data_IF_983820145110
#
_entry.id   IF_983820145110
#
_cell.length_a   1.000
_cell.length_b   1.000
_cell.length_c   1.000
_cell.angle_alpha   90.00
_cell.angle_beta   90.00
_cell.angle_gamma   90.00
#
_symmetry.space_group_name_H-M   'P 1'
#
loop_
_entity.id
_entity.type
_entity.pdbx_description
1 polymer ?
#
# COMPACT_ATOMS: atom_id res chain seq x y z
N UNK A 1 15.72 -7.35 -50.33
CA UNK A 1 14.56 -8.19 -49.15
C UNK A 1 14.80 -7.73 -48.01
N UNK A 2 13.91 -6.67 -47.59
CA UNK A 2 14.28 -6.21 -46.24
C UNK A 2 13.31 -6.61 -45.07
N UNK A 3 13.89 -7.67 -44.37
CA UNK A 3 13.34 -8.40 -43.68
C UNK A 3 12.66 -7.48 -42.24
N UNK A 4 11.47 -7.11 -41.94
CA UNK A 4 10.76 -6.64 -41.56
C UNK A 4 10.62 -7.37 -39.64
N UNK A 5 11.32 -6.24 -39.29
CA UNK A 5 10.85 -6.48 -37.81
C UNK A 5 9.74 -6.66 -36.94
N UNK A 6 9.16 -7.41 -36.74
CA UNK A 6 7.97 -7.37 -36.31
C UNK A 6 7.94 -7.35 -34.62
N UNK A 7 7.77 -5.46 -34.40
CA UNK A 7 7.83 -5.17 -33.05
C UNK A 7 6.29 -5.83 -32.62
N UNK A 8 6.78 -6.53 -31.38
CA UNK A 8 6.06 -7.24 -30.71
C UNK A 8 5.92 -5.84 -29.80
N UNK A 9 4.23 -4.98 -29.64
CA UNK A 9 4.27 -4.29 -28.87
C UNK A 9 3.67 -5.23 -27.68
N UNK A 10 4.65 -5.51 -26.55
CA UNK A 10 3.84 -6.40 -25.07
C UNK A 10 2.66 -5.62 -24.57
N UNK A 11 1.54 -5.82 -24.60
CA UNK A 11 0.42 -4.69 -24.03
C UNK A 11 0.26 -5.47 -22.57
N UNK A 12 1.01 -4.25 -21.76
CA UNK A 12 0.99 -4.45 -20.23
C UNK A 12 -0.96 -3.92 -20.18
N UNK A 13 -1.32 -4.84 -20.14
CA UNK A 13 -2.61 -4.50 -19.56
C UNK A 13 -2.54 -2.89 -18.06
N UNK A 14 -2.99 -1.87 -18.48
CA UNK A 14 -2.37 -1.25 -17.39
C UNK A 14 -3.35 -1.16 -16.13
N UNK A 15 -3.01 -0.82 -15.12
CA UNK A 15 -3.74 -1.60 -14.05
C UNK A 15 -4.75 -0.41 -13.47
N UNK A 16 -6.04 -1.40 -13.20
CA UNK A 16 -7.18 -0.93 -13.22
C UNK A 16 -7.36 0.90 -12.50
N UNK A 17 -7.82 2.08 -12.53
CA UNK A 17 -7.94 2.97 -11.86
C UNK A 17 -9.34 3.13 -11.61
N UNK A 18 -9.40 2.72 -10.30
CA UNK A 18 -10.59 3.28 -9.85
C UNK A 18 -11.09 4.84 -9.16
N UNK A 19 -11.79 5.54 -9.74
CA UNK A 19 -12.20 7.01 -10.45
C UNK A 19 -13.61 7.20 -9.37
N UNK A 20 -13.52 6.53 -8.52
CA UNK A 20 -14.75 6.37 -7.45
C UNK A 20 -14.64 7.00 -6.18
N UNK A 21 -15.44 8.70 -6.10
CA UNK A 21 -15.83 9.50 -5.01
C UNK A 21 -16.60 8.51 -4.01
N UNK A 22 -17.83 8.04 -4.67
CA UNK A 22 -18.70 7.51 -3.73
C UNK A 22 -18.08 6.27 -3.45
N UNK A 23 -18.33 6.06 -1.87
CA UNK A 23 -18.07 4.62 -1.10
C UNK A 23 -18.61 3.27 -1.81
N UNK A 24 -19.66 3.27 -1.95
CA UNK A 24 -20.89 2.16 -2.51
C UNK A 24 -19.84 1.64 -3.89
N UNK A 25 -20.03 3.02 -5.03
CA UNK A 25 -19.23 2.46 -5.97
C UNK A 25 -17.76 2.27 -5.86
N UNK A 26 -17.07 2.71 -4.78
CA UNK A 26 -15.67 2.60 -4.81
C UNK A 26 -15.47 1.08 -4.77
N UNK A 27 -16.44 0.33 -3.97
CA UNK A 27 -16.21 -0.61 -2.86
C UNK A 27 -16.46 -1.79 -4.04
N UNK A 28 -17.09 -1.45 -5.24
CA UNK A 28 -17.56 -2.54 -6.00
C UNK A 28 -16.49 -2.62 -7.15
N UNK A 29 -16.35 -1.14 -8.05
CA UNK A 29 -15.23 -1.17 -8.67
C UNK A 29 -13.69 -1.94 -8.23
N UNK A 30 -13.47 -1.99 -6.98
CA UNK A 30 -12.30 -2.43 -6.31
C UNK A 30 -12.26 -3.91 -5.76
N UNK A 31 -13.87 -4.01 -5.88
CA UNK A 31 -13.90 -5.67 -5.41
C UNK A 31 -13.68 -6.49 -7.20
N UNK A 32 -13.95 -5.68 -8.28
CA UNK A 32 -14.29 -6.58 -10.22
C UNK A 32 -12.66 -5.75 -10.25
N UNK A 33 -12.05 -5.15 -9.66
CA UNK A 33 -10.56 -4.78 -10.56
C UNK A 33 -9.24 -6.34 -9.50
N UNK A 34 -9.78 -6.74 -7.83
CA UNK A 34 -9.12 -7.55 -7.60
C UNK A 34 -9.31 -8.59 -7.51
N UNK A 35 -11.01 -8.98 -8.20
CA UNK A 35 -11.10 -10.31 -9.43
C UNK A 35 -10.11 -10.44 -10.49
N UNK A 36 -9.77 -9.27 -11.36
CA UNK A 36 -9.90 -9.52 -12.43
C UNK A 36 -8.31 -9.58 -12.99
N UNK A 37 -7.60 -8.50 -11.37
CA UNK A 37 -6.51 -8.13 -12.20
C UNK A 37 -5.39 -8.07 -10.88
N UNK A 38 -5.71 -8.75 -9.80
CA UNK A 38 -5.55 -8.74 -8.31
C UNK A 38 -5.52 -7.35 -7.65
N UNK A 39 -4.93 -6.32 -8.46
CA UNK A 39 -4.81 -5.07 -8.24
C UNK A 39 -5.64 -3.54 -8.79
N UNK A 40 -5.58 -2.32 -8.18
CA UNK A 40 -6.35 -1.68 -8.50
C UNK A 40 -5.62 -0.10 -7.90
N UNK A 41 -5.87 1.10 -8.27
CA UNK A 41 -5.11 2.42 -7.50
C UNK A 41 -6.12 2.98 -7.83
N UNK A 42 -6.04 3.96 -6.59
CA UNK A 42 -7.74 4.30 -6.14
C UNK A 42 -6.61 5.94 -5.72
N UNK A 43 -6.90 6.88 -7.06
CA UNK A 43 -6.37 8.38 -7.06
C UNK A 43 -6.67 9.02 -5.99
N UNK A 44 -7.96 9.28 -5.81
CA UNK A 44 -8.73 10.29 -4.85
C UNK A 44 -9.68 9.66 -3.70
N UNK A 45 -8.55 8.12 -3.51
CA UNK A 45 -8.98 7.46 -1.31
C UNK A 45 -7.48 7.62 -0.53
N UNK A 46 -7.40 8.30 0.32
CA UNK A 46 -8.42 9.36 0.79
C UNK A 46 -8.89 10.71 0.05
N UNK A 47 -9.51 11.45 0.35
CA UNK A 47 -9.42 12.77 -0.67
C UNK A 47 -8.84 13.47 0.05
N UNK A 48 -8.01 14.48 -1.14
CA UNK A 48 -7.29 15.72 -0.39
C UNK A 48 -7.02 15.85 1.15
N UNK A 49 -7.59 16.16 2.05
CA UNK A 49 -8.19 17.16 3.01
C UNK A 49 -7.43 15.88 4.15
N UNK A 50 -8.48 14.81 4.08
CA UNK A 50 -7.31 13.65 4.38
C UNK A 50 -6.24 13.09 5.02
N UNK A 51 -5.82 12.95 3.17
CA UNK A 51 -4.57 12.75 2.62
C UNK A 51 -3.88 14.16 3.13
N UNK A 52 -3.95 14.99 3.46
CA UNK A 52 -2.95 16.48 3.93
C UNK A 52 -3.11 15.98 5.44
N UNK A 53 -4.26 15.93 6.21
CA UNK A 53 -4.21 16.08 7.72
C UNK A 53 -3.07 14.53 8.34
N UNK A 54 -3.15 13.52 7.60
CA UNK A 54 -2.42 11.94 7.72
C UNK A 54 -1.12 12.40 7.87
N UNK A 55 -0.72 13.30 6.38
CA UNK A 55 0.80 13.43 6.27
C UNK A 55 1.39 14.60 7.52
N UNK A 56 0.78 15.37 8.03
CA UNK A 56 0.75 16.26 9.17
C UNK A 56 0.63 15.52 10.42
N UNK A 57 0.00 14.77 10.98
CA UNK A 57 0.13 13.59 11.80
C UNK A 57 1.50 12.87 11.89
N UNK A 58 1.73 12.51 10.80
CA UNK A 58 3.26 11.52 10.25
C UNK A 58 4.04 12.47 10.98
N UNK A 59 4.58 14.02 9.87
CA UNK A 59 5.28 14.75 10.19
C UNK A 59 5.98 15.12 11.71
N UNK A 60 4.45 15.21 12.23
CA UNK A 60 4.41 15.58 13.48
C UNK A 60 5.10 14.10 14.73
N UNK A 61 4.69 13.15 13.96
CA UNK A 61 4.92 11.68 15.13
C UNK A 61 6.04 11.69 14.74
N UNK A 62 6.75 11.98 13.69
CA UNK A 62 8.50 12.03 13.47
C UNK A 62 9.43 12.81 13.72
N UNK A 63 8.90 14.03 13.92
CA UNK A 63 9.67 15.10 14.30
C UNK A 63 9.59 15.06 15.90
N UNK A 64 8.82 14.12 16.84
CA UNK A 64 8.56 13.87 18.44
C UNK A 64 9.52 12.76 18.59
N UNK A 65 10.32 12.01 17.35
CA UNK A 65 10.99 10.82 17.44
C UNK A 65 9.73 9.55 17.77
N UNK A 66 8.24 9.70 17.78
CA UNK A 66 7.51 8.50 17.94
C UNK A 66 7.64 7.04 17.00
N UNK A 67 8.20 7.16 16.20
CA UNK A 67 8.05 6.40 15.49
C UNK A 67 9.19 5.32 15.48
N UNK A 68 9.24 3.85 15.71
CA UNK A 68 10.19 2.99 15.69
C UNK A 68 11.20 2.69 14.23
N UNK A 69 12.64 2.31 14.17
CA UNK A 69 12.63 1.39 12.86
C UNK A 69 11.75 -0.34 12.84
N UNK A 70 11.33 -0.44 11.41
CA UNK A 70 10.14 -1.61 11.48
C UNK A 70 11.22 -2.91 11.27
N UNK A 71 10.59 -3.64 12.31
CA UNK A 71 11.18 -5.29 12.33
C UNK A 71 10.34 -5.96 11.48
N UNK A 72 11.10 -7.01 11.02
CA UNK A 72 11.01 -8.41 10.20
C UNK A 72 10.54 -9.33 10.87
N UNK A 73 9.70 -10.02 10.26
CA UNK A 73 9.10 -11.35 11.10
C UNK A 73 8.04 -11.70 11.78
N UNK A 74 7.95 -12.22 12.85
CA UNK A 74 7.07 -12.41 13.66
C UNK A 74 7.14 -13.53 15.40
N UNK A 75 6.39 -13.19 16.45
CA UNK A 75 7.23 -13.98 17.80
C UNK A 75 8.63 -13.41 17.97
N UNK A 76 9.40 -14.64 18.30
CA UNK A 76 10.81 -14.88 18.72
C UNK A 76 11.47 -14.56 17.55
N UNK A 77 11.18 -14.38 16.40
CA UNK A 77 12.13 -14.43 15.07
C UNK A 77 11.76 -13.34 14.30
N UNK A 78 11.06 -12.13 15.30
CA UNK A 78 11.49 -10.30 14.86
C UNK A 78 12.71 -10.11 15.36
N UNK A 79 13.13 -9.02 14.13
CA UNK A 79 14.46 -8.57 14.05
C UNK A 79 14.55 -7.49 13.55
N UNK A 80 15.52 -6.69 13.65
CA UNK A 80 15.78 -5.52 12.08
C UNK A 80 16.57 -5.89 11.70
N UNK A 81 16.28 -6.15 10.36
CA UNK A 81 17.00 -6.13 9.26
C UNK A 81 17.04 -5.15 8.29
N UNK A 82 18.19 -4.43 8.64
CA UNK A 82 18.15 -3.20 7.71
C UNK A 82 18.45 -3.37 6.19
N UNK A 83 19.03 -4.81 6.22
CA UNK A 83 19.09 -4.78 4.46
C UNK A 83 18.01 -5.60 3.81
N UNK A 84 16.86 -5.84 4.54
CA UNK A 84 15.67 -6.41 4.03
C UNK A 84 14.64 -4.88 4.24
N UNK A 85 14.49 -4.24 4.83
CA UNK A 85 13.36 -3.09 5.29
C UNK A 85 14.40 -1.85 6.39
N UNK A 86 13.83 -0.67 5.86
CA UNK A 86 14.71 0.44 6.16
C UNK A 86 13.73 1.52 6.45
N UNK A 87 12.44 1.84 6.85
CA UNK A 87 11.39 2.44 6.84
C UNK A 87 11.52 2.18 9.07
N UNK A 88 10.91 3.36 9.25
CA UNK A 88 10.30 3.37 10.43
C UNK A 88 9.20 3.51 10.65
N UNK A 89 8.13 3.41 11.67
CA UNK A 89 6.66 2.60 11.84
C UNK A 89 5.94 3.35 12.98
N UNK A 90 4.38 3.84 12.95
CA UNK A 90 3.90 3.85 14.07
C UNK A 90 2.70 2.93 13.73
N UNK A 91 2.07 2.33 14.46
CA UNK A 91 0.52 2.33 14.23
C UNK A 91 -0.66 3.01 14.16
N UNK A 92 -1.41 3.08 13.67
CA UNK A 92 -2.34 4.24 13.54
C UNK A 92 -3.24 4.02 14.51
N UNK A 93 -3.71 3.13 15.42
CA UNK A 93 -4.05 2.62 16.72
C UNK A 93 -3.13 3.10 17.99
N UNK A 94 -2.00 3.74 17.46
CA UNK A 94 -1.28 4.11 18.69
C UNK A 94 -1.50 5.57 19.61
N UNK A 95 -2.18 5.30 21.48
CA UNK A 95 -2.24 6.79 21.44
C UNK A 95 -1.74 8.11 20.68
N UNK A 96 -0.59 8.03 20.61
CA UNK A 96 0.02 9.17 19.96
C UNK A 96 -0.25 9.65 18.74
N UNK A 97 -0.98 8.74 17.61
CA UNK A 97 -1.69 9.36 16.80
C UNK A 97 -2.75 10.22 16.71
N UNK A 98 -2.65 10.93 15.63
CA UNK A 98 -3.70 11.99 15.63
C UNK A 98 -5.30 11.54 15.10
N UNK A 99 -6.43 12.27 15.33
CA UNK A 99 -7.41 12.19 14.98
C UNK A 99 -7.93 11.34 13.72
N UNK A 100 -6.50 12.54 12.72
CA UNK A 100 -6.58 12.02 11.41
C UNK A 100 -6.53 10.30 10.50
N UNK A 101 -5.46 10.11 12.13
CA UNK A 101 -5.54 8.45 11.56
C UNK A 101 -5.98 7.22 12.50
N UNK A 102 -7.37 8.43 13.05
CA UNK A 102 -8.63 7.25 13.98
C UNK A 102 -9.93 7.39 12.28
N UNK A 103 -10.11 8.62 12.30
CA UNK A 103 -11.21 8.43 11.20
C UNK A 103 -10.44 7.62 9.92
N UNK A 104 -8.93 7.75 9.61
CA UNK A 104 -9.05 6.93 8.17
C UNK A 104 -8.89 5.40 8.57
N UNK A 105 -8.80 5.01 9.84
CA UNK A 105 -9.12 3.71 10.06
C UNK A 105 -10.43 3.14 10.10
N UNK A 106 -11.47 4.24 10.65
CA UNK A 106 -12.82 4.09 10.40
C UNK A 106 -12.99 4.15 8.96
N UNK A 107 -12.68 4.22 8.28
CA UNK A 107 -12.73 4.52 6.15
C UNK A 107 -12.04 3.09 5.89
N UNK A 108 -10.96 2.61 6.29
CA UNK A 108 -10.42 1.73 5.92
C UNK A 108 -11.56 0.52 6.36
N UNK A 109 -12.10 0.04 7.63
CA UNK A 109 -12.82 -0.32 7.87
C UNK A 109 -14.31 -0.36 6.93
N UNK A 110 -14.82 0.56 6.73
CA UNK A 110 -15.72 0.65 6.00
C UNK A 110 -15.86 0.11 4.52
N UNK A 111 -14.71 0.41 4.01
CA UNK A 111 -14.11 -0.61 2.94
C UNK A 111 -13.90 -2.05 3.08
N UNK A 112 -13.46 -2.24 3.77
CA UNK A 112 -13.23 -3.38 4.52
C UNK A 112 -14.60 -4.64 4.55
N UNK A 113 -15.45 -3.90 5.38
CA UNK A 113 -16.93 -4.29 5.24
C UNK A 113 -17.61 -4.67 4.00
N UNK A 114 -17.44 -3.33 3.24
CA UNK A 114 -18.22 -3.38 2.05
C UNK A 114 -17.05 -5.06 0.82
N UNK A 115 -15.69 -4.45 0.49
CA UNK A 115 -15.24 -5.61 0.05
C UNK A 115 -15.64 -7.12 0.67
N UNK A 116 -16.16 -7.49 1.95
CA UNK A 116 -15.98 -8.86 2.83
C UNK A 116 -17.76 -9.21 2.27
N UNK A 117 -18.23 -8.18 1.88
CA UNK A 117 -19.86 -8.51 1.25
C UNK A 117 -19.64 -8.66 -0.48
N UNK A 118 -18.62 -8.51 -0.53
CA UNK A 118 -18.52 -8.60 -2.46
C UNK A 118 -17.95 -9.82 -2.92
N UNK A 119 -17.10 -10.35 -1.45
CA UNK A 119 -15.82 -11.14 -2.33
C UNK A 119 -16.06 -12.49 -1.42
N UNK A 120 -16.54 -12.69 -0.37
CA UNK A 120 -16.83 -13.69 0.73
C UNK A 120 -15.23 -13.88 1.00
N UNK A 121 -14.64 -13.08 1.54
CA UNK A 121 -13.11 -12.85 1.57
C UNK A 121 -13.17 -13.57 3.26
N UNK A 122 -14.07 -13.44 4.27
CA UNK A 122 -14.01 -13.67 5.44
C UNK A 122 -13.14 -12.94 6.47
N UNK A 123 -12.71 -11.53 5.57
CA UNK A 123 -11.64 -10.64 6.62
C UNK A 123 -12.75 -9.55 7.67
N UNK A 124 -12.18 -9.40 8.71
CA UNK A 124 -12.92 -9.49 10.11
C UNK A 124 -12.36 -8.13 10.74
N UNK A 125 -10.81 -8.05 10.42
CA UNK A 125 -10.02 -6.61 10.66
C UNK A 125 -9.54 -5.89 9.74
N UNK A 126 -8.83 -4.64 10.21
CA UNK A 126 -7.93 -3.70 9.29
C UNK A 126 -6.53 -3.43 10.40
N UNK A 127 -5.18 -3.74 9.95
CA UNK A 127 -4.65 -2.94 11.14
C UNK A 127 -3.40 -2.31 9.89
N UNK A 128 -2.94 -1.10 10.23
CA UNK A 128 -2.72 0.21 9.80
C UNK A 128 -1.30 0.82 10.24
N UNK A 129 -0.39 0.97 9.77
CA UNK A 129 0.94 1.86 10.27
C UNK A 129 1.40 2.88 8.91
N UNK A 130 1.41 4.09 9.92
CA UNK A 130 2.18 4.97 9.06
C UNK A 130 4.23 4.49 8.81
N UNK A 131 3.98 4.65 7.68
CA UNK A 131 5.59 4.62 7.16
C UNK A 131 6.56 5.52 6.53
N UNK A 132 7.80 5.62 7.25
CA UNK A 132 8.90 6.68 6.75
C UNK A 132 10.19 6.05 6.41
N UNK A 133 10.36 6.29 4.72
CA UNK A 133 11.68 6.19 4.57
C UNK A 133 12.26 6.82 4.33
N UNK A 134 13.64 6.71 4.86
CA UNK A 134 14.44 7.37 4.66
C UNK A 134 14.76 7.82 3.07
N UNK A 135 15.57 8.88 2.69
CA UNK A 135 16.51 9.10 0.85
C UNK A 135 17.25 7.03 1.13
N UNK A 136 17.58 6.46 0.24
CA UNK A 136 17.57 5.37 -0.35
C UNK A 136 17.31 4.31 0.46
N UNK A 137 16.38 4.33 1.56
CA UNK A 137 15.67 3.41 2.36
C UNK A 137 14.41 2.41 1.17
N UNK A 138 14.44 1.03 1.26
CA UNK A 138 13.63 0.08 0.76
C UNK A 138 13.18 -0.80 1.19
N UNK A 139 11.78 -1.73 0.58
CA UNK A 139 12.00 -2.76 0.99
C UNK A 139 12.13 -4.08 -0.02
N UNK A 140 12.41 -5.36 0.38
CA UNK A 140 12.97 -6.36 -0.48
C UNK A 140 11.50 -6.65 -0.79
N UNK A 141 11.71 -7.43 -1.96
CA UNK A 141 10.67 -8.71 -2.47
C UNK A 141 9.97 -9.67 -1.48
N UNK A 142 9.31 -9.05 -1.30
CA UNK A 142 7.89 -9.67 -0.40
C UNK A 142 6.52 -10.31 -0.65
N UNK A 143 6.17 -10.79 0.23
CA UNK A 143 4.47 -10.91 0.13
C UNK A 143 3.90 -10.58 1.71
N UNK A 144 2.81 -10.20 1.71
CA UNK A 144 2.25 -9.28 3.57
C UNK A 144 1.74 -10.72 3.76
N UNK A 145 1.63 -11.75 2.64
CA UNK A 145 1.04 -12.95 3.40
C UNK A 145 1.70 -13.78 3.89
N UNK A 146 1.90 -14.49 4.72
CA UNK A 146 2.93 -15.14 5.37
C UNK A 146 3.17 -16.55 4.85
N UNK A 147 3.99 -17.44 4.75
CA UNK A 147 3.84 -18.51 4.42
C UNK A 147 2.92 -19.56 5.47
N UNK A 148 2.84 -19.55 6.98
CA UNK A 148 2.38 -20.11 7.81
C UNK A 148 1.53 -19.32 8.45
N UNK A 149 0.65 -18.45 7.49
CA UNK A 149 -0.76 -17.99 7.84
C UNK A 149 -1.37 -16.79 6.74
N UNK A 150 -2.77 -17.33 6.19
CA UNK A 150 -3.25 -16.74 5.37
C UNK A 150 -4.18 -15.36 5.99
N UNK A 151 -3.97 -14.54 7.24
CA UNK A 151 -4.35 -14.14 7.82
C UNK A 151 -4.57 -12.68 6.94
N UNK A 152 -3.81 -12.09 6.15
CA UNK A 152 -3.62 -10.80 5.59
C UNK A 152 -4.20 -11.23 4.05
N UNK A 153 -5.14 -9.98 3.34
CA UNK A 153 -5.94 -11.07 2.22
C UNK A 153 -6.36 -10.05 1.13
N UNK A 154 -6.11 -8.60 1.83
CA UNK A 154 -5.86 -7.87 0.84
C UNK A 154 -4.97 -6.49 1.52
N UNK A 155 -4.07 -5.90 0.95
CA UNK A 155 -2.95 -5.05 1.21
C UNK A 155 -3.67 -3.56 0.51
N UNK A 156 -3.31 -2.59 1.61
CA UNK A 156 -3.85 -1.42 0.93
C UNK A 156 -2.20 0.00 0.98
N UNK A 157 -1.80 0.44 0.62
CA UNK A 157 -0.74 1.28 0.31
C UNK A 157 -1.15 2.70 0.54
N UNK A 158 -1.01 3.79 1.30
CA UNK A 158 -1.84 5.07 1.17
C UNK A 158 -0.81 6.06 0.85
N UNK A 159 -0.24 6.72 -0.14
CA UNK A 159 0.83 7.72 -0.38
C UNK A 159 0.41 9.18 0.43
N UNK A 160 1.44 9.53 1.00
CA UNK A 160 1.11 10.82 1.54
C UNK A 160 2.41 12.02 0.83
N UNK A 161 2.89 11.63 -0.60
CA UNK A 161 4.24 12.44 -0.64
C UNK A 161 3.31 13.36 -2.05
N UNK A 162 2.96 14.48 -1.56
CA UNK A 162 2.63 15.40 -2.79
C UNK A 162 4.23 15.97 -3.80
N UNK A 163 3.77 16.05 -5.19
CA UNK A 163 4.41 16.99 -6.06
C UNK A 163 5.61 15.77 -6.25
N UNK A 164 5.36 14.24 -6.49
CA UNK A 164 6.32 13.68 -6.28
C UNK A 164 6.48 13.13 -8.04
N UNK A 165 7.80 13.12 -8.29
CA UNK A 165 8.05 13.27 -9.84
C UNK A 165 8.82 11.31 -9.94
N UNK A 166 8.87 10.90 -11.08
CA UNK A 166 9.10 9.20 -11.81
C UNK A 166 10.87 9.68 -11.22
N UNK A 167 11.23 10.49 -11.15
CA UNK A 167 13.16 10.35 -11.44
C UNK A 167 13.28 10.48 -9.88
N UNK A 168 12.60 10.41 -8.94
CA UNK A 168 13.00 10.73 -7.58
C UNK A 168 12.89 9.10 -7.09
N UNK A 169 12.15 8.15 -7.90
CA UNK A 169 11.93 6.55 -7.82
C UNK A 169 11.11 6.12 -6.54
N UNK A 170 11.30 5.47 -6.11
CA UNK A 170 10.46 4.97 -4.66
C UNK A 170 9.05 4.05 -4.94
N UNK A 171 9.31 3.77 -6.46
CA UNK A 171 7.99 3.05 -6.68
C UNK A 171 7.64 1.63 -6.02
N UNK A 172 6.18 1.79 -5.62
CA UNK A 172 6.20 0.57 -5.14
C UNK A 172 5.79 -0.51 -6.73
N UNK A 173 6.80 -1.57 -6.49
CA UNK A 173 6.65 -2.84 -7.97
C UNK A 173 5.86 -3.76 -7.61
N UNK A 174 5.01 -4.35 -8.21
CA UNK A 174 3.98 -5.31 -7.87
C UNK A 174 4.20 -6.37 -9.20
N UNK A 175 4.49 -7.44 -8.46
CA UNK A 175 4.46 -8.41 -9.70
C UNK A 175 3.33 -8.97 -10.03
N UNK A 176 3.62 -9.41 -11.26
CA UNK A 176 1.93 -9.69 -12.17
C UNK A 176 2.60 -10.68 -13.22
N UNK A 177 1.54 -11.54 -13.42
CA UNK A 177 1.72 -12.78 -14.34
C UNK A 177 2.32 -12.18 -16.08
N UNK A 178 1.56 -11.00 -16.03
CA UNK A 178 1.89 -10.39 -17.28
C UNK A 178 3.02 -9.21 -17.06
N UNK A 179 3.54 -9.44 -16.54
CA UNK A 179 4.47 -8.49 -16.11
C UNK A 179 4.53 -7.35 -14.92
N UNK A 180 5.64 -6.59 -14.44
CA UNK A 180 5.92 -6.10 -13.24
C UNK A 180 4.87 -4.44 -13.35
N UNK A 181 4.35 -4.28 -12.12
CA UNK A 181 3.75 -2.54 -12.37
C UNK A 181 4.70 -1.90 -11.53
N UNK A 182 4.89 -0.64 -11.62
CA UNK A 182 5.68 0.26 -10.65
C UNK A 182 4.66 1.34 -10.45
N UNK A 183 4.08 1.54 -9.31
CA UNK A 183 3.01 2.59 -8.95
C UNK A 183 4.10 3.77 -8.21
N UNK A 184 4.25 4.78 -8.62
CA UNK A 184 4.38 5.87 -8.11
C UNK A 184 4.17 6.35 -6.82
N UNK A 185 4.72 6.89 -6.26
CA UNK A 185 4.44 7.00 -4.70
C UNK A 185 3.97 8.56 -4.40
N UNK A 186 2.93 9.00 -5.53
CA UNK A 186 2.33 10.56 -5.56
C UNK A 186 1.77 10.53 -4.18
N UNK A 187 0.02 10.73 -4.54
CA UNK A 187 -0.63 10.90 -3.61
C UNK A 187 -1.88 9.16 -4.03
N UNK A 188 -2.57 9.26 -3.13
CA UNK A 188 -4.22 8.43 -3.63
C UNK A 188 -3.87 7.19 -2.76
N UNK A 189 -4.20 5.80 -3.30
CA UNK A 189 -3.54 4.40 -2.82
C UNK A 189 -3.70 3.43 -3.85
N UNK A 190 -3.27 2.58 -3.35
CA UNK A 190 -3.28 0.94 -4.06
C UNK A 190 -4.04 0.23 -3.12
N UNK A 191 -4.50 -0.51 -3.42
CA UNK A 191 -4.86 -1.77 -3.43
C UNK A 191 -4.95 -3.01 -3.87
N UNK A 192 -4.31 -4.33 -3.04
CA UNK A 192 -3.68 -5.40 -4.28
C UNK A 192 -4.22 -6.49 -3.41
N UNK A 193 -4.26 -8.21 -3.69
CA UNK A 193 -4.05 -8.94 -3.03
C UNK A 193 -2.85 -9.33 -2.56
N UNK A 194 -2.70 -9.76 -1.22
CA UNK A 194 -1.64 -9.69 -0.06
C UNK A 194 -0.52 -10.71 -0.50
N UNK A 195 -1.00 -11.57 -1.34
CA UNK A 195 0.09 -12.88 -1.70
C UNK A 195 0.80 -12.33 -3.07
N UNK A 196 0.24 -11.14 -3.70
CA UNK A 196 1.25 -10.58 -5.00
C UNK A 196 2.75 -10.22 -4.09
N UNK A 197 4.10 -10.68 -4.84
CA UNK A 197 5.27 -9.99 -4.67
C UNK A 197 4.99 -8.93 -4.86
N UNK A 198 5.83 -8.04 -4.01
CA UNK A 198 6.08 -6.63 -4.31
C UNK A 198 7.30 -6.28 -3.18
N UNK A 199 8.21 -4.88 -3.71
CA UNK A 199 8.73 -4.46 -3.26
C UNK A 199 8.85 -2.97 -3.24
N UNK A 200 9.21 -2.46 -2.16
CA UNK A 200 9.66 -0.75 -2.54
C UNK A 200 11.06 -0.44 -2.63
N UNK A 201 10.88 0.11 -3.90
CA UNK A 201 12.07 0.42 -4.38
C UNK A 201 12.86 1.85 -3.85
N UNK A 202 14.14 1.98 -3.79
CA UNK A 202 14.83 3.08 -3.25
C UNK A 202 14.39 4.49 -4.03
N UNK A 203 14.03 5.62 -2.77
CA UNK A 203 13.97 6.92 -3.58
C UNK A 203 15.23 8.05 -3.31
N UNK A 204 15.09 9.01 -3.84
CA UNK A 204 16.27 9.94 -3.49
C UNK A 204 15.60 10.94 -2.42
N UNK A 205 14.24 10.81 -2.39
CA UNK A 205 13.59 11.58 -0.76
C UNK A 205 12.81 11.02 -0.42
N UNK A 206 12.92 11.20 1.08
CA UNK A 206 11.96 10.76 1.92
C UNK A 206 10.62 10.37 1.37
N UNK A 207 9.73 8.77 1.23
CA UNK A 207 8.90 8.62 1.10
C UNK A 207 7.67 8.21 1.87
N UNK A 208 6.72 8.94 2.25
CA UNK A 208 5.81 8.73 3.39
C UNK A 208 4.58 7.84 2.87
N UNK A 209 4.22 7.43 3.43
CA UNK A 209 3.60 6.06 3.44
C UNK A 209 2.27 5.90 4.32
N UNK A 210 0.90 5.22 4.26
CA UNK A 210 0.39 4.30 5.22
C UNK A 210 0.56 2.59 4.77
N UNK A 211 0.44 1.53 5.39
CA UNK A 211 0.66 0.56 5.23
C UNK A 211 -0.51 -0.37 6.07
N UNK A 212 -1.12 -0.55 5.00
CA UNK A 212 -2.33 -1.32 5.73
C UNK A 212 -3.07 -2.82 4.94
N UNK A 213 -3.66 -3.49 5.92
CA UNK A 213 -4.05 -4.83 5.40
C UNK A 213 -5.11 -5.24 6.07
N UNK A 214 -6.14 -5.80 5.43
CA UNK A 214 -7.41 -6.32 5.65
C UNK A 214 -7.26 -7.85 5.92
N UNK A 215 -7.55 -8.38 7.28
CA UNK A 215 -7.28 -9.83 7.46
C UNK A 215 -8.07 -9.95 8.21
N UNK A 216 -7.86 -11.91 7.98
CA UNK A 216 -9.00 -12.78 8.95
C UNK A 216 -8.50 -12.75 10.00
N UNK A 217 -9.38 -13.36 11.19
CA UNK A 217 -9.27 -13.40 12.75
C UNK A 217 -8.00 -14.67 12.20
N UNK A 218 -7.14 -15.02 13.58
CA UNK A 218 -6.38 -15.78 13.21
C UNK A 218 -7.10 -17.11 14.09
#
# INVERSE_FOLDING_TARGET
MPGGRRRYHTGMTPMPLVDATQAAFRADAVADALRSHGACRLPAFPDAATTHALREDLLRLRASGALSPASVGRGSGRGLHGDIRGDATLWLDDPRAGEAAAAFLSELDALRAALNRRLFLGIDEVEAHYAAYPPGAFYARHRDRFRDSDARVVSLVTYLNPDWRDEEGGALRIVLDDGDIDVVPDTGSIVFLSELEHEVRPATRERLSIAAWMRRRA
#
